data_IF_097611411865
#
_entry.id   IF_097611411865
#
_cell.length_a   1.000
_cell.length_b   1.000
_cell.length_c   1.000
_cell.angle_alpha   90.00
_cell.angle_beta   90.00
_cell.angle_gamma   90.00
#
_symmetry.space_group_name_H-M   'P 1'
#
loop_
_entity.id
_entity.type
_entity.pdbx_description
1 polymer ?
#
# COMPACT_ATOMS: atom_id res chain seq x y z
N UNK A 1 23.64 -8.59 19.97
CA UNK A 1 21.94 -8.79 19.25
C UNK A 1 22.29 -7.48 17.64
N UNK A 2 21.73 -8.29 16.50
CA UNK A 2 22.10 -7.54 15.39
C UNK A 2 20.70 -7.06 14.96
N UNK A 3 21.41 -5.24 14.91
CA UNK A 3 20.36 -4.41 14.43
C UNK A 3 20.30 -3.83 13.69
N UNK A 4 18.90 -3.81 12.56
CA UNK A 4 18.49 -3.42 11.31
C UNK A 4 18.76 -2.03 11.05
N UNK A 5 19.66 -1.61 10.39
CA UNK A 5 20.21 -0.27 10.71
C UNK A 5 18.77 0.40 9.26
N UNK A 6 18.71 -0.37 8.29
CA UNK A 6 17.86 0.16 7.46
C UNK A 6 16.27 0.47 7.48
N UNK A 7 16.04 -0.19 9.12
CA UNK A 7 14.89 0.09 9.57
C UNK A 7 14.53 0.54 11.17
N UNK A 8 16.34 0.90 11.41
CA UNK A 8 16.22 1.61 13.05
C UNK A 8 16.21 3.07 12.31
N UNK A 9 15.55 3.87 12.23
CA UNK A 9 15.18 5.33 11.94
C UNK A 9 14.56 6.24 13.28
N UNK A 10 14.85 7.01 13.44
CA UNK A 10 13.91 7.93 13.98
C UNK A 10 13.37 9.90 13.42
N UNK A 11 12.63 10.00 13.67
CA UNK A 11 11.25 11.51 13.80
C UNK A 11 11.49 12.47 14.75
N UNK A 12 12.04 13.66 14.10
CA UNK A 12 11.61 14.88 15.04
C UNK A 12 10.47 15.32 14.89
N UNK A 13 9.58 15.78 15.72
CA UNK A 13 8.57 16.26 15.74
C UNK A 13 8.40 17.75 15.43
N UNK A 14 8.20 18.62 14.88
CA UNK A 14 8.36 19.93 15.03
C UNK A 14 9.82 20.47 15.64
N UNK A 15 11.26 19.96 15.19
CA UNK A 15 12.46 19.89 15.49
C UNK A 15 13.16 21.08 14.53
N UNK A 16 14.39 21.48 14.79
CA UNK A 16 15.48 22.60 14.30
C UNK A 16 15.77 21.58 13.18
N UNK A 17 16.63 22.39 12.44
CA UNK A 17 17.86 21.22 10.93
C UNK A 17 18.56 20.35 12.19
N UNK A 18 19.10 20.93 13.49
CA UNK A 18 20.66 20.58 14.22
C UNK A 18 19.61 18.71 14.74
N UNK A 19 18.48 18.88 15.44
CA UNK A 19 17.85 17.70 16.11
C UNK A 19 17.31 16.67 14.67
N UNK A 20 17.84 16.92 13.22
CA UNK A 20 17.74 15.83 12.67
C UNK A 20 18.67 15.37 12.15
N UNK A 21 19.80 15.80 12.62
CA UNK A 21 21.44 15.12 12.26
C UNK A 21 21.42 13.65 12.92
N UNK A 22 22.10 12.73 12.03
CA UNK A 22 22.00 11.42 12.30
C UNK A 22 22.43 11.00 13.78
N UNK A 23 22.20 10.22 14.69
CA UNK A 23 22.32 9.71 15.92
C UNK A 23 23.69 8.42 15.27
N UNK A 24 24.72 8.90 15.38
CA UNK A 24 26.11 7.82 15.13
C UNK A 24 26.43 7.12 16.81
N UNK A 25 26.52 6.25 16.50
CA UNK A 25 27.60 5.28 17.45
C UNK A 25 27.68 4.17 17.32
N UNK A 26 29.22 4.07 17.84
CA UNK A 26 29.90 3.11 16.98
C UNK A 26 30.12 2.59 15.31
N UNK A 27 29.52 1.31 14.93
CA UNK A 27 29.08 1.42 13.95
C UNK A 27 27.45 1.34 12.96
N UNK A 28 26.42 1.99 14.39
CA UNK A 28 25.17 2.21 14.27
C UNK A 28 24.93 3.84 13.45
N UNK A 29 24.50 4.11 12.55
CA UNK A 29 23.99 4.93 11.81
C UNK A 29 22.36 5.11 11.92
N UNK A 30 21.65 5.60 12.69
CA UNK A 30 20.65 5.83 12.88
C UNK A 30 20.03 7.85 12.26
N UNK A 31 19.58 7.19 10.50
CA UNK A 31 19.07 7.97 10.39
C UNK A 31 17.61 8.81 10.59
N UNK A 32 17.61 10.23 10.46
CA UNK A 32 16.01 10.94 10.52
C UNK A 32 14.94 10.72 9.73
N UNK A 33 13.66 10.76 9.75
CA UNK A 33 13.09 10.43 8.56
C UNK A 33 11.70 11.21 8.68
N UNK A 34 11.46 11.64 7.20
CA UNK A 34 9.91 13.07 7.26
C UNK A 34 8.54 12.03 7.64
N UNK A 35 8.61 11.08 7.86
CA UNK A 35 7.13 9.95 7.66
C UNK A 35 7.01 8.83 8.21
N UNK A 36 7.14 8.65 9.96
CA UNK A 36 6.64 7.12 10.10
C UNK A 36 5.35 6.96 10.24
N UNK A 37 5.30 5.24 10.16
CA UNK A 37 3.99 4.51 10.34
C UNK A 37 3.95 3.63 11.68
N UNK A 38 2.90 4.46 12.31
CA UNK A 38 2.89 3.96 13.85
C UNK A 38 1.22 3.23 13.42
N UNK A 39 1.20 1.84 13.92
CA UNK A 39 -0.07 0.98 13.76
C UNK A 39 -0.98 1.47 12.54
N UNK A 40 -0.28 1.72 11.27
CA UNK A 40 -0.81 2.12 10.19
C UNK A 40 -1.65 3.59 10.43
N UNK A 41 -1.22 4.08 11.30
CA UNK A 41 -1.39 5.53 11.03
C UNK A 41 -0.14 6.44 10.50
N UNK A 42 -0.06 7.24 9.47
CA UNK A 42 0.79 7.97 9.23
C UNK A 42 1.22 9.13 10.05
N UNK A 43 2.21 9.48 10.33
CA UNK A 43 2.63 10.60 11.21
C UNK A 43 3.92 11.22 9.78
N UNK A 44 3.73 12.63 10.54
CA UNK A 44 4.63 13.60 9.44
C UNK A 44 5.47 14.46 10.09
N UNK A 45 6.79 14.65 10.14
CA UNK A 45 7.80 15.42 10.95
C UNK A 45 7.13 16.32 10.91
N UNK A 46 6.49 17.32 10.04
CA UNK A 46 5.89 18.83 10.49
C UNK A 46 5.09 18.96 11.11
N UNK A 47 4.38 17.73 11.79
CA UNK A 47 3.78 17.44 13.15
C UNK A 47 1.78 18.04 13.16
N UNK A 48 1.72 18.28 11.64
CA UNK A 48 0.85 19.23 11.17
C UNK A 48 -0.67 17.18 10.51
N UNK A 49 -1.47 17.62 11.02
CA UNK A 49 -3.06 16.83 11.16
C UNK A 49 -2.79 16.56 9.79
N UNK A 50 -2.83 17.68 8.91
CA UNK A 50 -3.18 18.23 7.50
C UNK A 50 -2.44 17.11 6.54
N UNK A 51 -1.08 17.22 6.55
CA UNK A 51 -0.06 16.76 6.17
C UNK A 51 -0.25 15.12 6.63
N UNK A 52 -0.34 14.60 7.83
CA UNK A 52 -0.13 13.10 7.93
C UNK A 52 -1.80 12.55 7.59
N UNK A 53 -2.82 13.57 7.35
CA UNK A 53 -3.70 12.74 6.77
C UNK A 53 -3.55 13.06 5.56
N UNK A 54 -3.39 13.76 4.87
CA UNK A 54 -2.91 13.50 3.22
C UNK A 54 -2.03 12.45 2.89
N UNK A 55 -0.94 12.30 3.55
CA UNK A 55 -0.02 10.92 3.99
C UNK A 55 -0.75 10.06 3.85
N UNK A 56 -1.85 9.81 4.22
CA UNK A 56 -2.70 8.82 4.41
C UNK A 56 -3.60 8.17 3.70
N UNK A 57 -4.16 9.18 3.17
CA UNK A 57 -5.08 9.10 1.60
C UNK A 57 -4.31 8.66 0.64
N UNK A 58 -3.11 9.32 0.37
CA UNK A 58 -2.69 9.03 -0.52
C UNK A 58 -2.41 7.47 -0.60
N UNK A 59 -1.76 6.81 0.65
CA UNK A 59 -1.57 5.41 0.62
C UNK A 59 -2.86 4.51 0.60
N UNK A 60 -3.64 5.24 0.88
CA UNK A 60 -5.38 4.19 1.05
C UNK A 60 -5.53 3.99 -0.23
N UNK A 61 -5.17 4.97 -1.51
CA UNK A 61 -6.18 5.43 -2.57
C UNK A 61 -5.95 3.96 -3.34
N UNK A 62 -4.89 3.08 -2.80
CA UNK A 62 -4.81 1.95 -3.86
C UNK A 62 -6.30 1.03 -3.46
N UNK A 63 -6.59 0.82 -2.13
CA UNK A 63 -7.82 0.06 -2.30
C UNK A 63 -9.22 0.81 -2.74
N UNK A 64 -9.29 2.07 -2.48
CA UNK A 64 -10.40 2.42 -3.49
C UNK A 64 -10.25 2.23 -5.34
N UNK A 65 -9.09 2.40 -5.49
CA UNK A 65 -8.72 1.82 -6.89
C UNK A 65 -9.03 -0.14 -7.16
N UNK A 66 -8.40 -0.80 -5.90
CA UNK A 66 -9.28 -2.07 -6.05
C UNK A 66 -10.64 -2.30 -5.91
N UNK A 67 -11.50 -1.82 -4.77
CA UNK A 67 -13.11 -1.56 -4.84
C UNK A 67 -13.84 -1.29 -6.01
N UNK A 68 -12.93 0.23 -6.65
CA UNK A 68 -13.76 0.00 -8.09
C UNK A 68 -13.49 -0.89 -9.11
N UNK A 69 -12.04 -1.34 -9.63
CA UNK A 69 -12.20 -2.33 -10.06
C UNK A 69 -12.61 -3.64 -9.49
N UNK A 70 -13.57 -4.22 -8.59
CA UNK A 70 -13.94 -4.90 -8.43
C UNK A 70 -15.53 -5.00 -8.72
N UNK A 71 -15.87 -4.15 -8.43
CA UNK A 71 -17.53 -3.11 -8.90
C UNK A 71 -17.61 -3.10 -10.47
N UNK A 72 -16.53 -2.89 -11.22
CA UNK A 72 -16.86 -2.96 -12.58
C UNK A 72 -16.55 -4.38 -13.22
N UNK A 73 -15.96 -4.72 -12.70
CA UNK A 73 -15.57 -6.57 -13.13
C UNK A 73 -16.61 -7.40 -13.00
N UNK A 74 -17.78 -7.21 -11.97
CA UNK A 74 -18.83 -8.11 -11.30
C UNK A 74 -20.06 -7.15 -10.91
N UNK A 75 -20.55 -7.01 -12.33
CA UNK A 75 -21.70 -5.96 -12.16
C UNK A 75 -23.07 -6.87 -11.96
N UNK A 76 -22.93 -7.86 -12.63
CA UNK A 76 -23.97 -8.92 -12.00
C UNK A 76 -24.19 -9.52 -10.40
N UNK A 77 -22.49 -9.44 -9.70
CA UNK A 77 -22.72 -9.28 -8.06
C UNK A 77 -23.24 -8.62 -7.57
N UNK A 78 -24.49 -9.98 -6.91
CA UNK A 78 -25.01 -9.48 -5.94
C UNK A 78 -24.76 -8.16 -4.94
N UNK A 79 -25.79 -7.13 -4.80
CA UNK A 79 -25.92 -6.16 -3.78
C UNK A 79 -24.87 -6.47 -2.67
N UNK A 80 -25.19 -7.68 -1.94
CA UNK A 80 -24.18 -8.38 -0.85
C UNK A 80 -23.09 -8.68 -0.84
N UNK A 81 -22.27 -8.85 -1.84
CA UNK A 81 -20.85 -8.99 -2.47
C UNK A 81 -20.35 -7.99 -2.47
N UNK A 82 -20.93 -6.98 -3.40
CA UNK A 82 -20.37 -5.41 -3.29
C UNK A 82 -20.16 -4.56 -2.21
N UNK A 83 -20.89 -5.35 -1.47
CA UNK A 83 -21.57 -4.47 0.14
C UNK A 83 -20.14 -4.93 1.10
N UNK A 84 -19.97 -6.16 0.87
CA UNK A 84 -19.09 -7.10 1.47
C UNK A 84 -17.49 -6.46 0.85
N UNK A 85 -17.51 -6.28 -0.13
CA UNK A 85 -15.81 -5.57 -1.03
C UNK A 85 -16.05 -4.25 -0.73
N UNK A 86 -17.04 -3.48 -1.04
CA UNK A 86 -16.84 -2.13 -0.37
C UNK A 86 -16.32 -1.63 1.15
N UNK A 87 -17.07 -2.40 2.45
CA UNK A 87 -16.45 -2.83 3.48
C UNK A 87 -14.88 -2.68 3.35
N UNK A 88 -14.62 -4.12 2.66
CA UNK A 88 -13.44 -4.26 2.33
C UNK A 88 -11.96 -3.36 2.44
N UNK A 89 -12.16 -2.53 1.24
CA UNK A 89 -11.72 -1.32 0.89
C UNK A 89 -11.95 -0.37 1.85
N UNK A 90 -12.83 0.08 2.19
CA UNK A 90 -13.01 1.13 3.10
C UNK A 90 -12.22 0.97 4.62
N UNK A 91 -12.31 -0.18 5.00
CA UNK A 91 -11.91 -1.12 6.36
C UNK A 91 -10.21 -0.76 5.98
N UNK A 92 -10.19 -1.26 4.66
CA UNK A 92 -8.07 -1.51 4.33
C UNK A 92 -7.70 0.10 4.85
N UNK A 93 -8.51 1.10 3.72
CA UNK A 93 -8.39 2.56 3.72
C UNK A 93 -8.90 3.15 5.41
N UNK A 94 -9.05 2.79 6.23
CA UNK A 94 -9.87 3.59 7.38
C UNK A 94 -9.77 3.13 8.59
N UNK A 95 -9.75 1.46 8.44
CA UNK A 95 -9.60 0.92 9.82
C UNK A 95 -8.11 -0.26 9.51
N UNK A 96 -6.99 0.20 9.08
CA UNK A 96 -5.93 -0.67 8.97
C UNK A 96 -5.71 -0.43 10.85
N UNK A 97 -6.09 0.14 11.76
CA UNK A 97 -6.37 0.61 13.06
C UNK A 97 -7.35 -0.08 13.60
N UNK A 98 -8.32 -0.64 12.60
CA UNK A 98 -9.88 -1.26 13.39
C UNK A 98 -9.82 -2.51 12.79
N UNK A 99 -11.32 -3.13 13.21
CA UNK A 99 -11.52 -4.15 13.22
C UNK A 99 -12.16 -4.65 11.66
N UNK A 100 -12.22 -5.24 10.35
CA UNK A 100 -13.30 -5.49 9.40
C UNK A 100 -14.67 -6.02 9.89
N UNK A 101 -15.96 -5.44 9.26
CA UNK A 101 -16.99 -6.60 9.87
C UNK A 101 -17.15 -7.53 9.50
N UNK A 102 -16.51 -8.43 7.92
CA UNK A 102 -16.37 -10.05 7.23
C UNK A 102 -15.44 -10.28 8.31
N UNK A 103 -14.48 -9.72 9.11
CA UNK A 103 -14.11 -10.36 10.28
C UNK A 103 -14.55 -10.84 11.60
N UNK A 104 -15.81 -10.41 11.86
CA UNK A 104 -16.45 -10.39 12.44
C UNK A 104 -17.83 -11.00 12.23
N UNK A 105 -18.50 -11.34 10.64
CA UNK A 105 -19.45 -11.86 10.16
C UNK A 105 -19.55 -13.33 10.27
N UNK A 106 -19.70 -14.23 11.00
CA UNK A 106 -20.01 -15.78 11.08
C UNK A 106 -20.24 -16.46 9.69
N UNK A 107 -20.86 -15.77 8.49
CA UNK A 107 -21.06 -16.26 7.25
C UNK A 107 -20.38 -16.34 6.27
N UNK A 108 -19.48 -15.33 6.36
CA UNK A 108 -18.24 -15.87 5.44
C UNK A 108 -17.48 -17.11 5.59
N UNK A 109 -17.22 -17.31 4.21
CA UNK A 109 -16.33 -18.30 4.42
C UNK A 109 -14.87 -17.57 4.80
N UNK A 110 -13.91 -18.91 5.11
CA UNK A 110 -12.87 -18.58 5.25
C UNK A 110 -11.94 -18.18 4.49
N UNK A 111 -11.96 -19.26 3.38
CA UNK A 111 -11.26 -18.63 2.10
C UNK A 111 -11.26 -17.45 1.82
N UNK A 112 -12.53 -16.27 1.48
CA UNK A 112 -12.83 -15.04 1.29
C UNK A 112 -11.98 -14.18 2.35
N UNK A 113 -12.53 -14.43 3.62
CA UNK A 113 -11.16 -13.47 4.57
C UNK A 113 -9.45 -14.15 4.71
N UNK A 114 -9.39 -14.90 3.99
CA UNK A 114 -7.91 -15.45 3.65
C UNK A 114 -7.47 -14.25 2.52
N UNK A 115 -8.88 -14.21 1.55
CA UNK A 115 -7.86 -13.48 0.22
C UNK A 115 -8.04 -12.02 0.63
N UNK A 116 -8.48 -11.45 0.94
CA UNK A 116 -8.83 -10.11 1.63
C UNK A 116 -8.03 -9.80 2.69
N UNK A 117 -7.49 -10.43 3.41
CA UNK A 117 -5.97 -10.28 4.17
C UNK A 117 -5.19 -10.38 3.56
N UNK A 118 -5.05 -10.92 2.52
CA UNK A 118 -3.58 -11.45 2.44
C UNK A 118 -3.55 -9.91 1.40
N UNK A 119 -4.78 -9.22 0.62
CA UNK A 119 -4.90 -8.33 0.01
C UNK A 119 -4.69 -7.16 0.71
N UNK A 120 -5.30 -7.00 2.01
CA UNK A 120 -5.07 -5.86 3.18
C UNK A 120 -3.65 -6.03 3.23
N UNK A 121 -3.07 -6.74 3.66
CA UNK A 121 -1.40 -7.08 4.15
C UNK A 121 -0.49 -6.70 2.71
N UNK A 122 -0.86 -6.29 1.28
CA UNK A 122 0.13 -6.97 0.39
C UNK A 122 0.97 -7.73 0.26
N UNK A 123 0.12 -9.41 1.23
CA UNK A 123 0.41 -10.72 1.10
C UNK A 123 0.32 -11.16 -0.46
N UNK A 124 0.58 -10.47 -1.72
CA UNK A 124 0.69 -11.10 -2.84
C UNK A 124 2.17 -11.83 -3.19
N UNK A 125 2.06 -11.96 -4.61
CA UNK A 125 3.14 -12.62 -5.08
C UNK A 125 3.85 -12.18 -6.21
N UNK A 126 4.10 -10.56 -6.64
CA UNK A 126 5.04 -10.02 -7.06
C UNK A 126 5.81 -9.90 -6.63
N UNK A 127 6.79 -9.42 -7.85
CA UNK A 127 8.38 -9.81 -7.63
C UNK A 127 9.03 -9.07 -5.94
N UNK A 128 8.40 -7.57 -6.28
CA UNK A 128 8.59 -6.51 -4.92
C UNK A 128 8.29 -7.37 -3.46
N UNK A 129 7.36 -8.12 -3.26
CA UNK A 129 7.36 -8.97 -1.86
C UNK A 129 7.92 -10.16 -1.98
N UNK A 130 7.76 -10.94 -3.28
CA UNK A 130 8.15 -12.32 -3.49
C UNK A 130 10.00 -12.08 -2.94
N UNK A 131 10.59 -11.42 -3.98
CA UNK A 131 11.64 -11.58 -3.88
C UNK A 131 12.76 -10.52 -2.88
N UNK A 132 11.83 -9.82 -2.01
CA UNK A 132 12.40 -9.31 -0.78
C UNK A 132 12.87 -10.72 0.09
N UNK A 133 12.20 -11.59 0.43
CA UNK A 133 12.41 -12.61 1.11
C UNK A 133 13.79 -13.03 0.91
N UNK A 134 14.34 -13.13 -1.02
CA UNK A 134 15.69 -14.06 -1.11
C UNK A 134 16.75 -12.18 -1.34
N UNK A 135 16.56 -11.54 -0.25
CA UNK A 135 17.27 -10.03 0.14
C UNK A 135 17.59 -9.34 -1.13
N UNK A 136 16.70 -9.83 -2.53
CA UNK A 136 16.99 -9.08 -3.85
C UNK A 136 17.04 -7.98 -3.68
N UNK A 137 17.69 -6.46 -3.94
CA UNK A 137 17.84 -5.13 -4.02
C UNK A 137 16.70 -5.29 -4.83
N UNK A 138 15.89 -3.60 -4.51
CA UNK A 138 14.49 -3.31 -5.31
C UNK A 138 14.22 -3.25 -6.25
N UNK A 139 15.26 -2.29 -7.09
CA UNK A 139 15.54 -1.90 -8.21
C UNK A 139 15.89 -3.47 -9.19
N UNK A 140 16.25 -4.19 -8.91
CA UNK A 140 15.97 -5.71 -9.36
C UNK A 140 15.36 -6.78 -9.38
N UNK A 141 13.84 -6.26 -8.55
CA UNK A 141 12.66 -7.01 -8.08
C UNK A 141 11.95 -6.79 -9.38
N UNK A 142 12.14 -7.41 -10.51
CA UNK A 142 11.90 -7.06 -11.84
C UNK A 142 10.80 -8.02 -11.92
N UNK A 143 9.35 -7.77 -13.04
CA UNK A 143 9.05 -8.45 -13.57
C UNK A 143 9.51 -9.56 -14.06
N UNK A 144 9.35 -10.67 -13.73
CA UNK A 144 9.87 -11.73 -14.57
C UNK A 144 8.70 -12.26 -15.83
N UNK A 145 7.20 -11.84 -16.21
CA UNK A 145 6.52 -11.99 -16.85
C UNK A 145 6.44 -10.40 -17.27
N UNK A 146 6.93 -9.92 -17.47
CA UNK A 146 6.89 -8.27 -18.25
C UNK A 146 8.01 -8.05 -19.23
N UNK A 147 7.71 -7.92 -20.35
CA UNK A 147 9.48 -7.39 -21.23
C UNK A 147 9.89 -5.65 -20.71
N UNK A 148 9.34 -4.82 -19.89
CA UNK A 148 9.57 -3.72 -19.74
C UNK A 148 11.30 -3.56 -18.48
N UNK A 149 11.21 -4.64 -18.34
CA UNK A 149 12.52 -5.16 -17.01
C UNK A 149 12.12 -3.95 -16.21
N UNK A 150 11.25 -3.58 -15.67
CA UNK A 150 10.71 -2.76 -14.53
C UNK A 150 9.98 -3.64 -13.56
N UNK A 151 10.15 -2.86 -12.16
CA UNK A 151 10.30 -3.53 -10.49
C UNK A 151 8.63 -3.94 -10.54
N UNK A 152 8.41 -5.20 -10.36
CA UNK A 152 6.88 -5.48 -10.25
C UNK A 152 6.07 -5.48 -8.58
N UNK A 153 5.13 -4.00 -9.00
CA UNK A 153 5.16 -3.41 -8.06
C UNK A 153 3.14 -3.24 -8.74
N UNK A 154 3.03 -3.25 -7.39
CA UNK A 154 1.31 -2.63 -7.83
C UNK A 154 1.18 -1.67 -8.91
N UNK A 155 1.28 -0.71 -8.86
CA UNK A 155 1.48 0.22 -9.52
C UNK A 155 2.18 -0.30 -10.86
N UNK A 156 2.87 -0.93 -11.20
CA UNK A 156 3.78 -1.55 -12.36
C UNK A 156 2.35 -2.58 -12.99
N UNK A 157 1.75 -3.44 -12.41
CA UNK A 157 0.79 -4.09 -13.02
C UNK A 157 -0.35 -3.31 -13.30
N UNK A 158 -0.72 -2.75 -12.65
CA UNK A 158 -2.05 -1.78 -12.98
C UNK A 158 -1.80 -0.50 -13.84
N UNK A 159 -0.95 0.12 -14.27
CA UNK A 159 -0.59 1.36 -14.54
C UNK A 159 -0.31 1.11 -15.92
N UNK A 160 0.69 0.41 -16.35
CA UNK A 160 2.07 0.67 -17.04
C UNK A 160 2.39 -0.99 -18.14
N UNK A 161 2.19 -1.85 -17.15
CA UNK A 161 2.57 -3.45 -17.57
C UNK A 161 2.23 -3.84 -18.73
N UNK A 162 2.87 -3.95 -20.14
CA UNK A 162 1.93 -4.64 -21.39
C UNK A 162 1.31 -6.06 -21.03
N UNK A 163 1.69 -6.41 -20.85
CA UNK A 163 0.97 -8.10 -20.30
C UNK A 163 -0.48 -7.76 -19.43
N UNK A 164 -0.38 -7.05 -18.90
CA UNK A 164 -1.84 -6.30 -18.40
C UNK A 164 -2.52 -5.33 -19.45
N UNK A 165 -2.17 -4.76 -20.81
CA UNK A 165 -2.03 -4.18 -21.34
C UNK A 165 -4.29 -4.53 -21.50
N UNK A 166 -3.97 -5.88 -22.38
CA UNK A 166 -5.38 -6.34 -22.45
C UNK A 166 -6.53 -5.82 -21.89
N UNK A 167 -6.05 -6.45 -20.14
CA UNK A 167 -6.57 -5.54 -19.14
C UNK A 167 -6.98 -4.15 -18.70
N UNK A 168 -6.09 -3.23 -19.18
CA UNK A 168 -6.25 -1.95 -19.07
C UNK A 168 -6.98 -1.37 -20.20
N UNK A 169 -7.20 -2.39 -21.86
CA UNK A 169 -7.45 -2.04 -22.94
C UNK A 169 -8.89 -2.65 -22.50
N UNK A 170 -9.36 -4.05 -22.31
CA UNK A 170 -10.80 -4.23 -22.30
C UNK A 170 -11.67 -3.36 -21.18
N UNK A 171 -10.69 -2.76 -20.30
CA UNK A 171 -11.28 -1.55 -19.32
C UNK A 171 -10.70 -0.25 -19.50
N UNK A 172 -10.77 0.57 -20.43
CA UNK A 172 -10.17 1.95 -20.84
C UNK A 172 -10.22 3.47 -19.98
N UNK A 173 -11.14 2.99 -18.98
CA UNK A 173 -11.31 4.21 -17.75
C UNK A 173 -10.41 3.49 -16.71
N UNK A 174 -9.07 2.82 -17.20
CA UNK A 174 -7.85 2.75 -15.95
C UNK A 174 -6.74 3.39 -17.11
N UNK A 175 -7.05 4.35 -17.67
CA UNK A 175 -6.53 5.61 -18.03
C UNK A 175 -6.09 6.39 -16.80
N UNK A 176 -5.86 6.55 -15.72
CA UNK A 176 -5.87 7.63 -14.98
C UNK A 176 -4.80 8.50 -15.30
N UNK A 177 -5.41 9.72 -15.54
CA UNK A 177 -5.13 10.90 -15.00
C UNK A 177 -5.13 10.75 -13.31
N UNK A 178 -4.29 11.46 -12.38
CA UNK A 178 -4.32 12.15 -11.08
C UNK A 178 -5.29 13.47 -11.13
N UNK A 179 -6.41 13.08 -10.36
CA UNK A 179 -7.17 14.23 -10.63
C UNK A 179 -5.92 15.07 -9.74
N UNK A 180 -5.93 16.58 -10.52
CA UNK A 180 -5.41 17.19 -9.39
C UNK A 180 -6.94 17.71 -8.10
N UNK A 181 -6.86 17.25 -7.08
CA UNK A 181 -8.08 17.13 -5.65
C UNK A 181 -7.67 18.34 -5.17
N UNK A 182 -6.99 19.39 -5.93
CA UNK A 182 -6.33 20.74 -5.35
C UNK A 182 -6.94 21.86 -6.06
N UNK A 183 -7.54 22.02 -6.51
CA UNK A 183 -8.20 23.49 -7.03
C UNK A 183 -9.14 24.13 -5.76
#
# INVERSE_FOLDING_TARGET
MIINESKTQFMVINGEEDDRNPIIHDDLNITNCDMYTYLGARFTQDGRLTSSVKAQVAAKMCHVVKFETFVRRNPDAPVAVNKKVFSAALVAAILYGSTHPMYADPTICEYKRRALTKFRLSSHNLAIKRERWSRTPRHERLGIDCDLNAIQDEEHVLSVCPRFHSIRTDYPSVNFHFPDFFK
#
